data_IF_020479088170
#
_entry.id   IF_020479088170
#
_cell.length_a   1.000
_cell.length_b   1.000
_cell.length_c   1.000
_cell.angle_alpha   90.00
_cell.angle_beta   90.00
_cell.angle_gamma   90.00
#
_symmetry.space_group_name_H-M   'P 1'
#
loop_
_entity.id
_entity.type
_entity.pdbx_description
1 polymer ?
#
# COMPACT_ATOMS: atom_id res chain seq x y z
N UNK A 1 8.06 19.12 -6.10
CA UNK A 1 8.18 19.76 -5.10
C UNK A 1 9.13 19.99 -3.91
N UNK A 2 9.35 21.01 -3.83
CA UNK A 2 10.81 21.29 -3.11
C UNK A 2 10.28 20.63 -1.01
N UNK A 3 11.89 20.72 -0.71
CA UNK A 3 11.45 20.90 0.43
C UNK A 3 11.36 21.42 1.57
N UNK A 4 10.90 22.52 0.83
CA UNK A 4 9.69 23.57 1.80
C UNK A 4 8.32 23.24 1.76
N UNK A 5 7.72 22.86 1.03
CA UNK A 5 6.67 22.80 0.39
C UNK A 5 6.08 21.30 0.89
N UNK A 6 7.03 20.23 0.76
CA UNK A 6 6.97 18.99 1.74
C UNK A 6 7.18 18.99 3.25
N UNK A 7 8.17 19.94 3.79
CA UNK A 7 7.78 20.20 5.25
C UNK A 7 6.13 20.93 5.89
N UNK A 8 5.81 22.08 4.92
CA UNK A 8 4.46 22.64 5.36
C UNK A 8 3.40 21.33 5.12
N UNK A 9 3.78 20.50 3.93
CA UNK A 9 2.71 19.31 4.10
C UNK A 9 2.48 18.66 5.36
N UNK A 10 3.82 18.39 5.62
CA UNK A 10 4.11 17.50 6.92
C UNK A 10 3.45 17.68 8.02
N UNK A 11 3.76 19.29 8.08
CA UNK A 11 3.16 20.12 9.65
C UNK A 11 1.84 20.07 9.73
N UNK A 12 1.29 20.18 8.71
CA UNK A 12 -0.37 20.38 7.98
C UNK A 12 -0.96 18.96 8.73
N UNK A 13 -0.06 17.95 8.20
CA UNK A 13 -0.50 16.57 8.44
C UNK A 13 -0.29 16.06 10.01
N UNK A 14 0.12 17.21 11.15
CA UNK A 14 0.72 16.88 11.96
C UNK A 14 1.74 15.75 12.39
N UNK A 15 2.70 15.65 11.37
CA UNK A 15 4.32 16.00 11.24
C UNK A 15 4.94 17.00 11.58
N UNK A 16 5.62 16.80 12.85
CA UNK A 16 6.29 17.91 13.58
C UNK A 16 7.62 17.07 13.55
N UNK A 17 8.52 16.75 12.05
CA UNK A 17 9.88 16.45 11.99
C UNK A 17 10.80 17.57 12.33
N UNK A 18 12.01 17.07 12.85
CA UNK A 18 13.39 17.87 13.51
C UNK A 18 13.70 17.49 11.92
N UNK A 19 15.20 18.61 12.12
CA UNK A 19 16.04 18.61 10.98
C UNK A 19 17.21 17.81 11.36
N UNK A 20 18.07 17.07 10.46
CA UNK A 20 17.77 16.94 9.00
C UNK A 20 16.24 16.17 8.72
N UNK A 21 15.60 16.58 7.73
CA UNK A 21 14.46 16.01 7.63
C UNK A 21 14.56 14.55 7.13
N UNK A 22 15.94 14.19 6.56
CA UNK A 22 15.70 12.89 5.85
C UNK A 22 16.21 11.71 6.86
N UNK A 23 16.98 12.24 8.21
CA UNK A 23 16.70 11.49 9.29
C UNK A 23 15.28 10.94 10.33
N UNK A 24 14.44 12.22 9.72
CA UNK A 24 13.44 11.90 10.64
C UNK A 24 12.35 11.49 9.82
N UNK A 25 12.05 10.55 8.33
CA UNK A 25 11.26 10.46 7.24
C UNK A 25 10.53 9.09 7.60
N UNK A 26 10.72 9.03 8.91
CA UNK A 26 10.43 7.32 8.81
C UNK A 26 9.59 7.27 10.46
N UNK A 27 9.48 8.95 10.95
CA UNK A 27 8.76 9.24 12.69
C UNK A 27 7.43 9.25 12.28
N UNK A 28 6.71 8.09 13.27
CA UNK A 28 5.18 8.53 13.28
C UNK A 28 4.15 9.32 14.48
N UNK A 29 3.44 9.61 13.77
CA UNK A 29 2.00 9.63 14.60
C UNK A 29 1.28 8.79 15.31
N UNK A 30 0.02 8.94 15.48
CA UNK A 30 -0.83 7.96 16.25
C UNK A 30 -1.21 6.70 15.40
N UNK A 31 -1.35 5.77 16.21
CA UNK A 31 -1.49 4.37 15.62
C UNK A 31 -0.31 3.83 14.30
N UNK A 32 1.39 4.87 14.63
CA UNK A 32 2.57 3.95 14.37
C UNK A 32 2.06 4.20 12.84
N UNK A 33 1.70 5.62 12.33
CA UNK A 33 1.65 6.04 11.10
C UNK A 33 2.87 7.00 10.11
N UNK A 34 3.28 6.38 9.48
CA UNK A 34 4.44 7.41 8.96
C UNK A 34 4.42 8.29 7.98
N UNK A 35 5.13 9.66 7.61
CA UNK A 35 4.63 10.05 6.73
C UNK A 35 4.02 9.57 5.25
N UNK A 36 4.94 8.56 4.74
CA UNK A 36 4.56 7.87 3.15
C UNK A 36 3.34 7.00 3.53
N UNK A 37 2.96 6.77 4.69
CA UNK A 37 1.64 5.85 4.76
C UNK A 37 0.14 7.12 4.32
N UNK A 38 0.30 8.49 5.40
CA UNK A 38 -0.22 9.17 5.07
C UNK A 38 -0.68 10.00 3.78
N UNK A 39 0.70 9.74 3.23
CA UNK A 39 0.41 10.58 1.91
C UNK A 39 -0.12 9.38 1.12
N UNK A 40 0.42 8.16 0.77
CA UNK A 40 -0.32 7.06 0.00
C UNK A 40 -2.01 7.15 0.64
N UNK A 41 -2.40 7.27 2.24
CA UNK A 41 -3.75 7.32 2.22
C UNK A 41 -4.30 8.20 1.49
N UNK A 42 -3.73 9.56 1.72
CA UNK A 42 -4.20 10.24 0.94
C UNK A 42 -4.47 10.25 -0.81
N UNK A 43 -3.64 9.20 -1.29
CA UNK A 43 -3.82 9.15 -3.40
C UNK A 43 -2.69 10.87 -3.46
N UNK A 44 -1.80 11.33 -2.01
CA UNK A 44 -0.87 11.96 -2.93
C UNK A 44 0.55 11.68 -3.18
N UNK A 45 0.53 11.68 -4.82
CA UNK A 45 1.41 10.91 -5.19
C UNK A 45 2.50 12.17 -5.39
N UNK A 46 2.51 13.23 -5.77
CA UNK A 46 3.71 13.77 -5.37
C UNK A 46 4.30 14.05 -4.45
N UNK A 47 3.52 13.88 -3.00
CA UNK A 47 4.85 14.10 -1.98
C UNK A 47 5.06 12.39 -1.85
N UNK A 48 4.60 11.26 -2.26
CA UNK A 48 4.60 10.24 -2.03
C UNK A 48 5.97 9.75 -2.47
N UNK A 49 6.19 10.33 -3.92
CA UNK A 49 7.45 10.30 -4.51
C UNK A 49 8.82 11.11 -3.70
N UNK A 50 8.48 12.33 -3.58
CA UNK A 50 9.33 12.86 -2.76
C UNK A 50 9.99 12.56 -1.70
N UNK A 51 8.65 11.91 -0.52
CA UNK A 51 9.25 10.86 0.58
C UNK A 51 10.68 9.93 0.36
N UNK A 52 9.95 8.96 -0.96
CA UNK A 52 10.41 8.24 -1.18
C UNK A 52 12.10 8.45 -1.92
N UNK A 53 11.94 9.68 -2.40
CA UNK A 53 13.25 10.05 -3.03
C UNK A 53 14.59 10.51 -1.95
N UNK A 54 13.94 11.02 -0.61
CA UNK A 54 14.46 11.22 0.29
C UNK A 54 14.91 10.09 1.09
N UNK A 55 14.07 8.94 0.59
CA UNK A 55 14.69 7.60 1.56
C UNK A 55 13.73 7.32 2.36
N UNK A 56 12.39 7.52 2.40
CA UNK A 56 11.29 7.16 3.38
C UNK A 56 11.58 5.67 3.02
N UNK A 57 11.07 4.67 4.01
CA UNK A 57 10.91 3.23 4.38
C UNK A 57 9.70 2.89 4.32
N UNK A 58 9.38 2.24 2.43
CA UNK A 58 8.00 1.86 2.69
C UNK A 58 7.77 -0.10 3.34
N UNK A 59 8.68 -0.18 3.72
CA UNK A 59 8.60 -1.34 4.44
C UNK A 59 7.48 -1.41 5.57
N UNK A 60 7.95 -0.33 6.18
CA UNK A 60 7.24 0.05 7.87
C UNK A 60 5.69 -0.42 8.12
N UNK A 61 5.21 -0.65 8.80
CA UNK A 61 3.67 -1.09 9.25
C UNK A 61 2.92 -0.05 10.55
N UNK A 62 2.09 -0.21 10.20
CA UNK A 62 1.24 0.68 11.47
C UNK A 62 0.44 -0.05 12.22
N UNK A 63 0.19 0.14 13.51
CA UNK A 63 -0.42 -0.53 14.38
C UNK A 63 -1.46 -1.91 14.32
N UNK A 64 -2.10 -1.46 13.27
CA UNK A 64 -2.73 -2.78 12.28
C UNK A 64 -2.25 -3.71 11.25
N UNK A 65 -0.51 -3.55 11.66
CA UNK A 65 0.12 -3.96 10.69
C UNK A 65 0.02 -3.94 9.08
N UNK A 66 -0.69 -2.44 8.92
CA UNK A 66 -0.30 -2.35 7.52
C UNK A 66 0.57 -1.17 7.08
N UNK A 67 1.05 -1.59 5.79
CA UNK A 67 1.93 -0.49 4.92
C UNK A 67 1.10 0.29 4.09
N UNK A 68 1.98 0.90 3.67
CA UNK A 68 2.05 1.78 2.68
C UNK A 68 1.41 2.13 1.12
N UNK A 69 1.35 0.83 0.87
CA UNK A 69 0.66 -0.07 -0.33
C UNK A 69 -0.74 -0.03 0.05
N UNK A 70 -0.93 -0.82 1.26
CA UNK A 70 -2.24 -0.94 1.90
C UNK A 70 -2.85 0.04 1.94
N UNK A 71 -2.40 1.12 2.55
CA UNK A 71 -3.02 3.15 2.04
C UNK A 71 -3.12 3.38 0.89
N UNK A 72 -2.14 3.19 -0.22
CA UNK A 72 -2.65 3.08 -1.45
C UNK A 72 -4.29 2.78 -2.54
N UNK A 73 -3.59 1.47 -2.05
CA UNK A 73 -5.16 0.70 -2.49
C UNK A 73 -6.23 0.88 -1.86
N UNK A 74 -6.39 1.58 -0.27
CA UNK A 74 -7.00 2.10 0.00
C UNK A 74 -7.84 3.62 -0.54
N UNK A 75 -7.02 4.42 -0.65
CA UNK A 75 -6.93 5.42 -1.58
C UNK A 75 -7.21 5.90 -3.00
N UNK A 76 -7.43 3.74 -3.57
CA UNK A 76 -7.50 3.55 -5.27
C UNK A 76 -6.67 4.51 -6.15
N UNK A 77 -5.17 4.60 -5.06
CA UNK A 77 -4.65 4.68 -6.13
C UNK A 77 -3.83 4.38 -6.91
N UNK A 78 -4.13 3.80 -7.87
CA UNK A 78 -2.49 3.22 -8.58
C UNK A 78 -1.45 3.75 -9.30
N UNK A 79 -1.11 5.06 -9.07
CA UNK A 79 -0.43 5.64 -9.33
C UNK A 79 0.94 5.60 -7.97
N UNK A 80 0.12 5.81 -6.70
CA UNK A 80 1.06 5.76 -5.32
C UNK A 80 1.15 4.26 -5.44
N UNK A 81 0.34 3.33 -5.22
CA UNK A 81 0.74 1.66 -5.42
C UNK A 81 2.11 1.15 -6.20
N UNK A 82 1.80 1.47 -7.54
CA UNK A 82 2.76 1.33 -8.43
C UNK A 82 4.26 2.24 -8.14
N UNK A 83 4.17 2.97 -7.57
CA UNK A 83 5.41 3.76 -7.26
C UNK A 83 6.04 3.19 -5.84
N UNK A 84 5.11 2.42 -4.67
CA UNK A 84 5.65 1.60 -3.92
C UNK A 84 6.23 0.43 -4.08
N UNK A 85 5.59 -0.46 -5.07
CA UNK A 85 5.83 -1.59 -5.30
C UNK A 85 7.28 -1.41 -6.07
N UNK A 86 7.59 -0.45 -6.82
CA UNK A 86 8.74 0.04 -7.57
C UNK A 86 9.84 0.16 -6.70
N UNK A 87 9.14 0.45 -5.58
CA UNK A 87 10.71 1.37 -4.68
C UNK A 87 10.50 -0.10 -3.70
N UNK A 88 10.06 -1.23 -3.50
CA UNK A 88 10.46 -2.87 -3.08
C UNK A 88 9.10 -2.20 -1.83
N UNK A 89 8.62 -1.86 -2.18
CA UNK A 89 7.21 -2.16 -1.07
C UNK A 89 6.82 -3.96 -0.92
N UNK A 90 6.80 -4.54 -0.05
CA UNK A 90 6.07 -5.90 0.38
C UNK A 90 4.64 -5.72 0.33
N UNK A 91 4.01 -6.64 -1.08
CA UNK A 91 2.83 -6.75 -1.20
C UNK A 91 2.16 -8.12 -1.19
N UNK A 92 2.74 -9.16 0.21
CA UNK A 92 1.81 -10.16 0.29
C UNK A 92 2.24 -9.63 1.79
N UNK A 93 2.58 -8.69 2.88
CA UNK A 93 2.39 -8.65 3.76
C UNK A 93 0.71 -8.85 4.21
N UNK A 94 0.45 -9.51 5.49
CA UNK A 94 -0.93 -10.09 6.07
C UNK A 94 -1.50 -9.00 7.28
N UNK A 95 -2.22 -8.41 7.37
CA UNK A 95 -2.31 -6.98 8.59
C UNK A 95 -3.10 -8.06 9.55
N UNK A 96 -3.64 -7.43 10.95
CA UNK A 96 -4.01 -8.14 12.00
C UNK A 96 -5.50 -8.97 11.75
N UNK A 97 -5.64 -8.72 10.66
CA UNK A 97 -7.30 -9.69 10.08
C UNK A 97 -6.80 -10.68 9.20
N UNK A 98 -5.16 -10.70 8.58
CA UNK A 98 -4.63 -12.09 7.88
C UNK A 98 -5.15 -11.26 6.46
N UNK A 99 -5.33 -10.08 5.92
CA UNK A 99 -5.59 -9.58 4.61
C UNK A 99 -4.35 -8.68 4.31
N UNK A 100 -4.13 -9.45 2.79
CA UNK A 100 -3.33 -8.75 2.01
C UNK A 100 -3.82 -7.55 1.49
N UNK A 101 -2.96 -6.86 0.79
CA UNK A 101 -3.28 -5.36 -0.46
C UNK A 101 -4.30 -6.02 -1.12
N UNK A 102 -3.95 -7.43 -1.90
CA UNK A 102 -4.70 -8.20 -2.83
C UNK A 102 -6.31 -8.70 -2.29
N UNK A 103 -6.35 -9.16 -1.35
CA UNK A 103 -7.20 -9.64 -0.72
C UNK A 103 -8.62 -8.46 -0.34
N UNK A 104 -7.88 -7.10 -0.21
CA UNK A 104 -8.77 -5.65 0.30
C UNK A 104 -9.09 -5.41 -0.84
N UNK A 105 -8.45 -5.23 -2.38
CA UNK A 105 -8.58 -5.27 -3.79
C UNK A 105 -9.60 -5.79 -4.25
N UNK A 106 -9.37 -7.19 -4.42
CA UNK A 106 -10.55 -7.85 -4.60
C UNK A 106 -11.98 -8.06 -4.11
N UNK A 107 -11.79 -7.98 -2.69
CA UNK A 107 -13.02 -7.74 -1.71
C UNK A 107 -13.86 -6.74 -2.31
N UNK A 108 -13.27 -5.54 -2.04
CA UNK A 108 -13.47 -4.48 -2.94
C UNK A 108 -13.99 -4.08 -4.35
N UNK A 109 -13.53 -4.68 -4.93
CA UNK A 109 -13.83 -4.38 -6.46
C UNK A 109 -12.71 -3.54 -7.60
N UNK A 110 -11.95 -3.46 -6.75
CA UNK A 110 -10.96 -2.41 -7.30
C UNK A 110 -9.81 -3.18 -8.30
N UNK A 111 -10.58 -3.23 -9.55
CA UNK A 111 -10.00 -4.07 -10.52
C UNK A 111 -8.31 -3.46 -11.14
N UNK A 112 -8.02 -2.64 -11.49
CA UNK A 112 -7.12 -2.02 -11.85
C UNK A 112 -6.12 -2.27 -10.74
N UNK A 113 -6.08 -2.18 -9.73
CA UNK A 113 -4.86 -2.53 -8.43
C UNK A 113 -5.30 -4.12 -8.34
N UNK A 114 -5.62 -4.69 -8.62
CA UNK A 114 -6.13 -6.36 -8.54
C UNK A 114 -5.05 -6.69 -9.72
N UNK A 115 -5.10 -6.23 -10.98
CA UNK A 115 -4.17 -6.43 -12.07
C UNK A 115 -2.66 -5.99 -11.47
N UNK A 116 -2.49 -4.57 -11.10
CA UNK A 116 -1.36 -4.20 -10.73
C UNK A 116 -0.36 -4.79 -9.80
N UNK A 117 -1.27 -5.64 -8.70
CA UNK A 117 -0.71 -6.71 -7.68
C UNK A 117 -0.26 -7.66 -8.07
N UNK A 118 -1.21 -8.77 -9.34
CA UNK A 118 -0.71 -9.83 -9.66
C UNK A 118 0.12 -9.66 -10.84
N UNK A 119 0.26 -8.82 -11.56
CA UNK A 119 1.43 -8.28 -12.34
C UNK A 119 2.91 -7.93 -11.46
N UNK A 120 3.03 -7.39 -9.88
CA UNK A 120 3.90 -7.47 -9.49
C UNK A 120 3.69 -8.86 -8.72
N UNK A 121 3.56 -10.06 -9.00
CA UNK A 121 3.56 -11.16 -8.45
C UNK A 121 3.21 -11.58 -7.48
N UNK A 122 2.10 -10.43 -6.45
CA UNK A 122 1.19 -10.96 -5.52
C UNK A 122 0.60 -12.30 -5.37
N UNK A 123 1.03 -12.92 -4.57
CA UNK A 123 0.30 -14.23 -4.22
C UNK A 123 -1.34 -14.21 -3.46
N UNK A 124 -1.96 -14.74 -4.26
CA UNK A 124 -3.20 -15.01 -4.51
C UNK A 124 -3.81 -16.03 -3.59
N UNK A 125 -2.69 -17.16 -3.57
CA UNK A 125 -3.34 -18.40 -2.02
C UNK A 125 -3.24 -17.98 -0.63
N UNK A 126 -2.66 -16.83 -0.82
CA UNK A 126 -2.83 -16.30 0.99
C UNK A 126 -4.22 -16.21 1.42
N UNK A 127 -4.86 -16.67 2.65
CA UNK A 127 -5.80 -16.25 3.13
C UNK A 127 -5.69 -15.27 4.32
N UNK A 128 -6.97 -14.89 4.54
CA UNK A 128 -7.65 -14.34 5.83
C UNK A 128 -7.64 -15.07 7.11
N UNK A 129 -8.23 -14.56 7.98
CA UNK A 129 -7.67 -15.43 9.20
C UNK A 129 -8.92 -16.23 9.36
N UNK A 130 -9.97 -15.64 8.54
CA UNK A 130 -11.47 -16.47 8.81
C UNK A 130 -11.00 -17.52 7.61
N UNK A 131 -9.84 -17.68 6.93
CA UNK A 131 -9.77 -18.72 5.63
C UNK A 131 -10.24 -18.47 4.70
N UNK A 132 -10.52 -17.03 3.91
CA UNK A 132 -10.73 -16.60 2.42
C UNK A 132 -9.65 -16.90 2.15
N UNK A 133 -9.52 -17.03 0.65
CA UNK A 133 -8.61 -16.34 -0.41
C UNK A 133 -9.15 -14.98 -0.73
N UNK A 134 -8.35 -14.05 -1.53
CA UNK A 134 -8.46 -13.30 -2.73
C UNK A 134 -9.60 -13.50 -3.61
N UNK A 135 -10.09 -14.60 -4.13
CA UNK A 135 -10.44 -14.99 -5.33
C UNK A 135 -12.52 -15.69 -4.20
N UNK A 136 -11.99 -16.04 -3.36
CA UNK A 136 -13.37 -16.48 -2.90
C UNK A 136 -14.09 -14.92 -2.36
N UNK A 137 -12.98 -14.11 -1.96
CA UNK A 137 -13.78 -12.47 -1.48
C UNK A 137 -14.38 -11.82 -2.73
N UNK A 138 -13.74 -12.19 -4.12
CA UNK A 138 -14.27 -11.18 -5.46
C UNK A 138 -15.24 -10.39 -5.27
N UNK A 139 -15.54 -8.87 -5.59
CA UNK A 139 -16.60 -8.19 -5.45
C UNK A 139 -17.59 -8.44 -6.87
N UNK A 140 -16.24 -8.44 -7.91
CA UNK A 140 -17.01 -8.64 -9.25
C UNK A 140 -16.49 -9.28 -10.14
N UNK A 141 -16.62 -9.86 -11.15
CA UNK A 141 -16.42 -11.02 -12.33
C UNK A 141 -15.01 -10.14 -12.94
N UNK A 142 -14.73 -9.17 -12.89
CA UNK A 142 -13.56 -8.79 -13.51
C UNK A 142 -12.31 -9.11 -12.53
N UNK A 143 -12.80 -8.93 -11.46
CA UNK A 143 -11.28 -9.62 -10.61
C UNK A 143 -11.19 -10.97 -10.33
N UNK A 144 -12.62 -11.59 -10.29
CA UNK A 144 -12.48 -13.33 -9.85
C UNK A 144 -11.92 -13.63 -11.29
N UNK A 145 -12.17 -13.17 -12.82
CA UNK A 145 -11.18 -13.45 -13.87
C UNK A 145 -10.09 -13.89 -13.68
N UNK A 146 -9.34 -12.09 -13.31
CA UNK A 146 -7.53 -11.91 -12.95
C UNK A 146 -7.47 -12.80 -11.85
N UNK A 147 -7.85 -13.37 -10.91
CA UNK A 147 -7.62 -14.14 -10.04
C UNK A 147 -7.63 -15.52 -10.33
N UNK A 148 -8.79 -15.82 -11.15
CA UNK A 148 -8.44 -17.08 -11.57
C UNK A 148 -7.69 -17.64 -13.22
N UNK A 149 -7.24 -16.71 -13.00
CA UNK A 149 -6.11 -16.16 -14.36
C UNK A 149 -4.99 -16.82 -14.00
N UNK A 150 -4.74 -16.12 -12.62
CA UNK A 150 -3.51 -16.12 -12.00
C UNK A 150 -3.20 -17.80 -10.96
N UNK A 151 -4.63 -18.37 -10.43
CA UNK A 151 -4.28 -19.22 -10.12
C UNK A 151 -3.95 -20.64 -11.39
N UNK A 152 -4.96 -20.26 -12.29
CA UNK A 152 -4.04 -21.34 -13.51
C UNK A 152 -2.66 -20.66 -13.74
N UNK A 153 -2.20 -20.13 -14.05
CA UNK A 153 -0.85 -19.68 -13.87
C UNK A 153 0.50 -20.25 -12.88
N UNK A 154 -0.68 -20.46 -11.82
CA UNK A 154 0.32 -20.86 -10.55
C UNK A 154 0.55 -22.45 -11.14
N UNK A 155 0.10 -23.09 -11.58
CA UNK A 155 0.01 -24.72 -11.73
C UNK A 155 -0.39 -24.66 -13.25
N UNK A 156 0.40 -24.30 -13.77
CA UNK A 156 0.72 -24.19 -15.49
C UNK A 156 2.25 -24.81 -15.66
#
# INVERSE_FOLDING_TARGET
MNEHDLKSWLHACGFDLAEPLSAHLNDTIKNATTPLMHAARMGNAEVLNALLALGADPRLLNADSNGALWFACFADSTACAAALIQAGAPFDTQNINGATALIYCASAGKTPLVKLLLEAGANAALMTLDDFTALELAANRACMKLLKEAEGAAYA
#
